data_IF_599340024965
#
_entry.id   IF_599340024965
#
_cell.length_a   1.000
_cell.length_b   1.000
_cell.length_c   1.000
_cell.angle_alpha   90.00
_cell.angle_beta   90.00
_cell.angle_gamma   90.00
#
_symmetry.space_group_name_H-M   'P 1'
#
loop_
_entity.id
_entity.type
_entity.pdbx_description
1 polymer ?
#
# COMPACT_ATOMS: atom_id res chain seq x y z
N UNK A 1 19.63 -7.61 24.17
CA UNK A 1 19.45 -8.71 23.32
C UNK A 1 17.79 -8.34 22.73
N UNK A 2 16.79 -9.11 23.49
CA UNK A 2 15.45 -8.84 23.02
C UNK A 2 15.00 -7.18 22.70
N UNK A 3 15.12 -6.29 22.99
CA UNK A 3 14.90 -5.53 22.75
C UNK A 3 14.98 -4.69 20.89
N UNK A 4 16.26 -5.15 20.99
CA UNK A 4 16.91 -5.28 19.63
C UNK A 4 16.67 -6.30 18.48
N UNK A 5 16.05 -7.07 18.78
CA UNK A 5 15.10 -8.18 17.61
C UNK A 5 13.76 -7.71 17.77
N UNK A 6 13.20 -6.91 18.85
CA UNK A 6 11.95 -5.94 18.43
C UNK A 6 12.36 -5.22 17.57
N UNK A 7 12.77 -4.19 17.30
CA UNK A 7 12.83 -3.36 16.71
C UNK A 7 13.49 -3.60 15.59
N UNK A 8 14.17 -4.81 15.07
CA UNK A 8 14.48 -4.91 13.49
C UNK A 8 13.16 -6.12 12.94
N UNK A 9 12.32 -6.67 14.05
CA UNK A 9 10.57 -7.07 13.84
C UNK A 9 9.90 -6.35 13.18
N UNK A 10 9.96 -5.35 14.17
CA UNK A 10 9.18 -4.01 13.59
C UNK A 10 9.36 -3.38 12.08
N UNK A 11 10.67 -2.87 11.84
CA UNK A 11 11.54 -2.45 10.59
C UNK A 11 11.09 -3.18 9.55
N UNK A 12 11.09 -4.44 9.80
CA UNK A 12 10.51 -5.69 8.54
C UNK A 12 9.20 -5.76 8.16
N UNK A 13 8.25 -5.19 9.29
CA UNK A 13 6.75 -5.57 9.01
C UNK A 13 6.50 -4.26 8.36
N UNK A 14 7.27 -3.05 8.89
CA UNK A 14 6.92 -1.93 7.94
C UNK A 14 7.31 -1.65 6.87
N UNK A 15 8.39 -2.34 6.84
CA UNK A 15 8.78 -2.38 4.98
C UNK A 15 7.96 -3.26 3.73
N UNK A 16 7.62 -4.71 4.74
CA UNK A 16 6.77 -5.25 4.26
C UNK A 16 5.40 -4.72 3.90
N UNK A 17 4.93 -3.94 4.71
CA UNK A 17 3.65 -3.24 4.43
C UNK A 17 3.82 -2.06 3.38
N UNK A 18 4.67 -1.41 3.23
CA UNK A 18 5.07 -0.48 2.50
C UNK A 18 5.04 -1.13 1.28
N UNK A 19 5.82 -2.28 0.50
CA UNK A 19 5.80 -2.57 -0.44
C UNK A 19 4.74 -3.22 -0.94
N UNK A 20 3.99 -3.53 0.15
CA UNK A 20 2.26 -4.89 -0.54
C UNK A 20 1.78 -3.10 -0.76
N UNK A 21 1.32 -2.38 0.03
CA UNK A 21 0.36 -1.22 -0.29
C UNK A 21 1.18 -0.34 -2.11
N UNK A 22 2.51 -0.20 -2.04
CA UNK A 22 3.41 0.67 -3.45
C UNK A 22 2.70 -0.77 -4.30
N UNK A 23 2.54 -2.38 -4.20
CA UNK A 23 2.19 -2.95 -5.31
C UNK A 23 0.71 -2.89 -5.54
N UNK A 24 -0.07 -2.91 -4.36
CA UNK A 24 -1.35 -2.71 -4.83
C UNK A 24 -2.02 -1.56 -5.81
N UNK A 25 -1.35 -0.32 -4.71
CA UNK A 25 -1.64 1.21 -5.49
C UNK A 25 -1.43 0.98 -6.62
N UNK A 26 0.30 0.77 -7.11
CA UNK A 26 0.23 0.41 -8.55
C UNK A 26 -0.75 -0.55 -9.32
N UNK A 27 -1.32 -1.69 -9.00
CA UNK A 27 -2.01 -2.31 -9.54
C UNK A 27 -2.87 -1.79 -10.18
N UNK A 28 -3.63 -1.04 -8.84
CA UNK A 28 -4.95 -0.26 -8.91
C UNK A 28 -4.64 0.71 -9.50
N UNK A 29 -3.83 1.52 -9.77
CA UNK A 29 -3.69 2.67 -10.54
C UNK A 29 -3.41 2.93 -11.83
N UNK A 30 -2.20 1.92 -12.21
CA UNK A 30 -1.19 2.26 -13.55
C UNK A 30 -2.09 0.84 -14.67
N UNK A 31 -2.07 -0.17 -13.52
CA UNK A 31 -2.66 -1.44 -14.35
C UNK A 31 -4.31 -1.10 -14.62
N UNK A 32 -4.79 -0.74 -13.47
CA UNK A 32 -6.67 -0.64 -13.67
C UNK A 32 -7.39 -1.92 -12.82
N UNK A 33 -6.12 -2.64 -12.14
CA UNK A 33 -6.55 -3.59 -11.62
C UNK A 33 -7.34 -3.76 -10.38
N UNK A 34 -8.75 -3.29 -10.74
CA UNK A 34 -9.72 -2.34 -9.62
C UNK A 34 -10.48 -3.88 -8.87
N UNK A 35 -10.72 -5.04 -9.11
CA UNK A 35 -10.94 -6.26 -8.43
C UNK A 35 -10.15 -6.34 -7.64
N UNK A 36 -9.02 -5.80 -7.48
CA UNK A 36 -8.39 -5.58 -5.64
C UNK A 36 -8.91 -4.82 -4.83
N UNK A 37 -9.78 -3.70 -5.38
CA UNK A 37 -10.86 -2.85 -4.59
C UNK A 37 -11.85 -3.83 -3.86
N UNK A 38 -11.95 -4.15 -2.29
CA UNK A 38 -12.85 -4.87 -2.15
C UNK A 38 -14.71 -4.80 -2.47
N UNK A 39 -15.46 -4.73 -3.11
CA UNK A 39 -16.47 -4.63 -3.58
C UNK A 39 -17.03 -4.18 -4.65
N UNK A 40 -15.30 -3.67 -5.10
CA UNK A 40 -15.47 -2.53 -6.01
C UNK A 40 -16.43 -2.69 -7.35
N UNK A 41 -16.35 -4.13 -7.80
CA UNK A 41 -16.88 -4.63 -9.24
C UNK A 41 -18.61 -4.51 -9.03
N UNK A 42 -18.62 -4.47 -8.08
CA UNK A 42 -20.00 -5.00 -7.69
C UNK A 42 -21.06 -3.45 -7.49
N UNK A 43 -20.12 -2.85 -6.39
CA UNK A 43 -20.58 -1.44 -6.65
C UNK A 43 -20.35 -0.50 -7.75
N UNK A 44 -19.49 -1.13 -8.75
CA UNK A 44 -19.11 -0.42 -9.83
C UNK A 44 -20.62 -0.99 -11.03
N UNK A 45 -21.15 -2.04 -11.15
CA UNK A 45 -21.79 -2.28 -11.88
C UNK A 45 -23.30 -1.76 -11.62
N UNK A 46 -23.61 -1.15 -10.49
CA UNK A 46 -24.32 -0.97 -9.59
C UNK A 46 -24.73 1.19 -9.39
N UNK A 47 -23.02 1.43 -10.31
CA UNK A 47 -23.35 2.85 -10.51
C UNK A 47 -22.85 4.01 -9.24
N UNK A 48 -22.24 3.10 -7.60
CA UNK A 48 -22.22 3.32 -6.88
C UNK A 48 -20.63 4.03 -6.79
N UNK A 49 -19.86 3.32 -7.55
CA UNK A 49 -18.28 3.77 -7.84
C UNK A 49 -18.04 3.63 -9.29
N UNK A 50 -17.09 4.66 -9.81
CA UNK A 50 -16.33 5.07 -10.89
C UNK A 50 -14.90 4.44 -11.07
N UNK A 51 -14.32 4.35 -11.84
CA UNK A 51 -13.20 4.31 -12.41
C UNK A 51 -12.43 5.22 -11.18
N UNK A 52 -12.65 7.06 -11.50
CA UNK A 52 -12.13 7.93 -10.98
C UNK A 52 -11.56 8.01 -9.46
N UNK A 53 -12.79 6.74 -8.98
CA UNK A 53 -12.83 6.62 -7.40
C UNK A 53 -11.62 5.68 -7.30
N UNK A 54 -11.81 4.24 -8.10
CA UNK A 54 -10.77 3.46 -8.15
C UNK A 54 -9.48 3.65 -7.99
N UNK A 55 -8.96 4.95 -9.02
CA UNK A 55 -7.88 5.50 -9.49
C UNK A 55 -7.53 6.79 -8.17
N UNK A 56 -8.29 7.05 -7.74
CA UNK A 56 -8.04 7.92 -6.24
C UNK A 56 -7.26 6.64 -4.94
N UNK A 57 -8.18 5.50 -4.96
CA UNK A 57 -7.31 4.69 -3.94
C UNK A 57 -6.63 3.88 -4.36
N UNK A 58 -5.79 3.91 -5.37
CA UNK A 58 -5.00 3.20 -5.69
C UNK A 58 -4.05 4.44 -5.82
N UNK A 59 -3.76 5.19 -6.19
CA UNK A 59 -3.09 6.78 -5.96
C UNK A 59 -2.76 6.87 -4.55
N UNK A 60 -3.93 6.96 -3.50
CA UNK A 60 -3.41 7.02 -2.68
C UNK A 60 -2.48 5.60 -1.62
N UNK A 61 -3.29 4.91 -1.91
CA UNK A 61 -2.10 3.02 -1.32
C UNK A 61 -0.90 3.15 -1.85
N UNK A 62 -0.18 3.79 -3.32
CA UNK A 62 0.91 3.68 -4.14
C UNK A 62 1.59 4.64 -3.54
N UNK A 63 0.82 5.94 -2.77
CA UNK A 63 2.03 6.99 -2.26
C UNK A 63 2.58 6.31 -0.22
N UNK A 64 1.16 6.45 0.45
CA UNK A 64 1.24 5.49 1.52
C UNK A 64 2.51 4.63 1.31
N UNK A 65 2.06 3.81 -0.07
CA UNK A 65 3.31 2.48 0.61
C UNK A 65 4.18 2.67 0.03
N UNK A 66 5.01 3.79 -1.03
CA UNK A 66 6.07 4.40 -1.00
C UNK A 66 6.62 5.05 0.14
N UNK A 67 5.69 6.08 0.79
CA UNK A 67 6.06 6.65 2.37
C UNK A 67 6.68 5.90 3.12
N UNK A 68 5.59 4.89 3.21
CA UNK A 68 6.44 3.63 3.91
C UNK A 68 7.71 3.04 4.13
N UNK A 69 7.86 2.67 2.72
CA UNK A 69 8.99 1.83 2.28
C UNK A 69 9.90 3.07 2.45
N UNK A 70 10.36 4.23 2.43
CA UNK A 70 11.09 5.17 2.35
C UNK A 70 11.35 5.58 4.10
N UNK A 71 10.69 5.48 4.56
CA UNK A 71 10.85 5.61 6.30
C UNK A 71 11.30 4.54 6.81
N UNK A 72 10.86 3.42 6.21
CA UNK A 72 11.30 1.67 6.82
C UNK A 72 12.68 1.89 6.80
N UNK A 73 13.35 2.27 5.33
CA UNK A 73 14.78 2.20 4.64
C UNK A 73 15.28 3.15 5.33
N UNK A 74 15.10 4.29 5.75
CA UNK A 74 15.55 5.66 6.39
C UNK A 74 15.73 4.90 7.84
N UNK A 75 14.97 4.29 8.64
CA UNK A 75 14.98 3.59 9.96
C UNK A 75 15.84 3.02 10.36
N UNK A 76 15.98 1.82 8.78
CA UNK A 76 17.40 0.83 8.96
C UNK A 76 18.44 1.60 8.88
N UNK A 77 18.69 2.55 7.98
CA UNK A 77 19.99 3.12 7.24
C UNK A 77 20.55 4.16 9.14
N UNK A 78 20.31 4.84 9.05
CA UNK A 78 20.06 5.96 10.21
C UNK A 78 20.84 5.48 11.88
N UNK A 79 20.01 4.31 11.80
CA UNK A 79 20.42 3.11 12.62
C UNK A 79 20.31 3.95 14.20
#
# INVERSE_FOLDING_TARGET
MELFNKMLILKIILMAVGVAFTTFGYKIYFRKRYNLINGFEEASKAGRKTELDARRVGLVEFIVGISLTLIGTCVIILK
#
